data_IF_322656656384
#
_entry.id   IF_322656656384
#
_cell.length_a   1.000
_cell.length_b   1.000
_cell.length_c   1.000
_cell.angle_alpha   90.00
_cell.angle_beta   90.00
_cell.angle_gamma   90.00
#
_symmetry.space_group_name_H-M   'P 1'
#
loop_
_entity.id
_entity.type
_entity.pdbx_description
1 polymer ?
#
# COMPACT_ATOMS: atom_id res chain seq x y z
N UNK A 1 -12.85 -19.02 -19.81
CA UNK A 1 -11.61 -18.30 -18.91
C UNK A 1 -11.74 -18.65 -17.45
N UNK A 2 -10.29 -19.02 -17.24
CA UNK A 2 -9.86 -19.75 -15.69
C UNK A 2 -9.93 -18.49 -14.71
N UNK A 3 -10.32 -18.52 -13.29
CA UNK A 3 -10.35 -17.79 -12.25
C UNK A 3 -9.69 -18.11 -11.61
N UNK A 4 -8.90 -17.38 -10.27
CA UNK A 4 -8.66 -17.83 -9.11
C UNK A 4 -8.77 -16.64 -8.15
N UNK A 5 -9.05 -17.60 -6.88
CA UNK A 5 -9.03 -16.89 -5.24
C UNK A 5 -8.68 -17.87 -4.42
N UNK A 6 -7.70 -16.93 -4.12
CA UNK A 6 -6.67 -17.64 -2.60
C UNK A 6 -7.82 -17.58 -1.40
N UNK A 7 -7.59 -18.81 -0.37
CA UNK A 7 -8.20 -18.31 0.95
C UNK A 7 -6.91 -18.64 2.21
N UNK A 8 -7.21 -17.92 2.92
CA UNK A 8 -6.13 -17.93 3.98
C UNK A 8 -7.22 -18.54 5.04
N UNK A 9 -7.39 -19.99 5.28
CA UNK A 9 -8.41 -20.53 6.29
C UNK A 9 -8.32 -19.82 7.97
N UNK A 10 -7.04 -19.64 8.45
CA UNK A 10 -6.75 -18.83 9.37
C UNK A 10 -7.78 -17.69 10.09
N UNK A 11 -7.67 -16.74 8.51
CA UNK A 11 -7.76 -15.56 8.86
C UNK A 11 -9.15 -14.80 8.20
N UNK A 12 -10.55 -16.03 8.61
CA UNK A 12 -11.50 -15.65 7.66
C UNK A 12 -12.09 -14.42 7.26
N UNK A 13 -11.36 -13.60 8.29
CA UNK A 13 -12.43 -11.80 8.15
C UNK A 13 -11.70 -11.34 6.78
N UNK A 14 -10.97 -12.16 6.09
CA UNK A 14 -10.31 -11.24 4.44
C UNK A 14 -10.47 -12.30 3.83
N UNK A 15 -11.26 -13.15 3.86
CA UNK A 15 -12.29 -14.15 3.01
C UNK A 15 -12.89 -13.27 2.13
N UNK A 16 -12.19 -13.04 0.31
CA UNK A 16 -13.33 -12.70 -0.15
C UNK A 16 -14.09 -13.88 -1.50
N UNK A 17 -13.63 -14.80 -1.32
CA UNK A 17 -14.08 -16.29 -1.46
C UNK A 17 -15.44 -15.93 -2.25
N UNK A 18 -16.66 -15.40 -1.52
CA UNK A 18 -17.71 -15.15 -1.74
C UNK A 18 -18.08 -14.49 -2.85
N UNK A 19 -17.40 -13.07 -2.10
CA UNK A 19 -17.58 -11.98 -3.70
C UNK A 19 -17.32 -12.33 -4.59
N UNK A 20 -16.12 -13.10 -5.17
CA UNK A 20 -15.36 -13.47 -5.95
C UNK A 20 -15.90 -14.81 -6.67
N UNK A 21 -16.91 -15.49 -6.42
CA UNK A 21 -17.79 -16.57 -6.65
C UNK A 21 -18.55 -15.76 -7.33
N UNK A 22 -19.32 -14.84 -7.20
CA UNK A 22 -20.98 -14.06 -7.52
C UNK A 22 -19.90 -13.03 -9.07
N UNK A 23 -19.02 -12.87 -9.05
CA UNK A 23 -18.57 -12.64 -10.37
C UNK A 23 -18.28 -13.47 -11.57
N UNK A 24 -17.86 -14.72 -11.10
CA UNK A 24 -17.22 -16.22 -11.57
C UNK A 24 -18.65 -16.44 -11.87
N UNK A 25 -19.95 -16.74 -11.06
CA UNK A 25 -21.40 -17.23 -11.74
C UNK A 25 -21.36 -16.12 -12.63
N UNK A 26 -21.34 -15.04 -12.64
CA UNK A 26 -21.97 -14.02 -13.40
C UNK A 26 -21.59 -14.25 -15.17
N UNK A 27 -20.24 -14.16 -15.03
CA UNK A 27 -19.19 -14.32 -16.50
C UNK A 27 -19.06 -15.64 -16.68
N UNK A 28 -19.60 -17.02 -16.09
CA UNK A 28 -19.54 -18.32 -16.15
C UNK A 28 -18.58 -18.77 -16.60
N UNK A 29 -17.07 -18.31 -15.45
CA UNK A 29 -15.76 -18.54 -15.26
C UNK A 29 -15.39 -20.02 -14.77
N UNK A 30 -14.96 -20.49 -15.04
CA UNK A 30 -14.17 -21.77 -14.36
C UNK A 30 -12.89 -21.54 -13.27
N UNK A 31 -14.11 -21.51 -12.05
CA UNK A 31 -13.49 -20.67 -10.86
C UNK A 31 -13.07 -22.26 -9.83
N UNK A 32 -11.92 -21.18 -9.79
CA UNK A 32 -10.90 -22.52 -9.13
C UNK A 32 -10.75 -21.65 -7.28
N UNK A 33 -10.82 -21.79 -6.13
CA UNK A 33 -10.63 -21.46 -4.93
C UNK A 33 -9.50 -22.46 -4.11
N UNK A 34 -8.07 -21.72 -4.06
CA UNK A 34 -7.05 -22.39 -3.49
C UNK A 34 -7.05 -21.84 -2.24
N UNK A 35 -7.07 -22.88 -1.09
CA UNK A 35 -6.51 -22.18 -0.32
C UNK A 35 -4.79 -22.39 0.73
N UNK A 36 -4.84 -22.11 1.08
CA UNK A 36 -3.15 -21.55 1.98
C UNK A 36 -3.24 -22.24 2.85
N UNK A 37 -2.59 -23.78 2.88
CA UNK A 37 -2.28 -24.58 4.09
C UNK A 37 -1.96 -24.24 5.20
N UNK A 38 -0.67 -24.00 5.40
CA UNK A 38 0.26 -23.60 6.48
C UNK A 38 1.45 -22.26 5.86
N UNK A 39 1.09 -21.21 6.87
CA UNK A 39 2.76 -20.57 6.71
C UNK A 39 3.79 -20.68 7.74
N UNK A 40 5.18 -20.39 7.43
CA UNK A 40 5.53 -21.26 7.90
C UNK A 40 6.65 -19.70 8.02
N UNK A 41 7.37 -19.65 9.57
CA UNK A 41 8.55 -18.53 9.31
C UNK A 41 9.60 -18.45 8.44
N UNK A 42 9.62 -19.66 7.91
CA UNK A 42 10.56 -19.73 7.04
C UNK A 42 10.70 -19.24 5.72
N UNK A 43 9.83 -19.05 5.39
CA UNK A 43 9.32 -17.87 4.17
C UNK A 43 10.19 -16.73 4.09
N UNK A 44 10.51 -15.85 5.60
CA UNK A 44 10.77 -14.67 5.67
C UNK A 44 12.17 -14.61 5.06
N UNK A 45 12.98 -15.05 5.73
CA UNK A 45 14.41 -15.44 5.21
C UNK A 45 14.32 -15.44 3.97
N UNK A 46 14.02 -16.63 2.89
CA UNK A 46 13.71 -16.49 1.56
C UNK A 46 13.33 -15.34 0.90
N UNK A 47 11.62 -14.70 1.04
CA UNK A 47 11.90 -13.70 0.78
C UNK A 47 12.71 -12.21 1.03
N UNK A 48 13.03 -12.64 1.99
CA UNK A 48 14.52 -11.60 2.30
C UNK A 48 15.60 -11.46 1.45
N UNK A 49 15.99 -12.59 1.42
CA UNK A 49 16.81 -12.99 0.04
C UNK A 49 16.83 -12.64 -1.83
N UNK A 50 15.65 -12.95 -1.85
CA UNK A 50 14.88 -12.69 -3.10
C UNK A 50 14.51 -11.19 -3.35
N UNK A 51 14.10 -9.72 -2.77
CA UNK A 51 14.21 -8.83 -2.30
C UNK A 51 15.11 -8.12 -2.47
N UNK A 52 16.22 -8.54 -2.01
CA UNK A 52 17.44 -7.72 -2.29
C UNK A 52 17.64 -6.30 -1.66
N UNK A 53 16.33 -5.97 -0.94
CA UNK A 53 16.20 -4.72 -0.77
C UNK A 53 15.06 -4.79 1.12
N UNK A 54 15.07 -3.82 1.51
CA UNK A 54 14.21 -3.27 2.52
C UNK A 54 12.65 -3.15 1.97
N UNK A 55 12.23 -4.10 1.31
CA UNK A 55 10.80 -3.43 1.09
C UNK A 55 9.88 -4.15 1.93
N UNK A 56 8.95 -3.21 2.94
CA UNK A 56 8.07 -3.07 4.03
C UNK A 56 6.62 -2.94 3.30
N UNK A 57 6.25 -4.10 2.82
CA UNK A 57 4.98 -4.88 2.78
C UNK A 57 4.57 -5.54 3.03
N UNK A 58 2.98 -5.79 3.95
CA UNK A 58 2.26 -6.51 4.39
C UNK A 58 2.12 -7.79 4.07
N UNK A 59 1.60 -7.62 2.22
CA UNK A 59 1.37 -8.36 1.64
C UNK A 59 2.38 -8.99 0.92
N UNK A 60 4.05 -8.71 0.92
CA UNK A 60 4.48 -9.77 0.10
C UNK A 60 4.70 -11.20 0.31
N UNK A 61 4.04 -11.67 2.10
CA UNK A 61 4.24 -13.05 1.98
C UNK A 61 2.93 -13.76 1.34
N UNK A 62 1.63 -12.99 1.70
CA UNK A 62 0.43 -13.52 0.72
C UNK A 62 0.49 -13.14 -0.76
N UNK A 63 1.25 -12.56 -1.37
CA UNK A 63 1.37 -12.08 -2.86
C UNK A 63 2.61 -13.45 -3.43
N UNK A 64 3.24 -14.08 -2.46
CA UNK A 64 3.90 -15.25 -2.67
C UNK A 64 3.52 -16.11 -2.51
N UNK A 65 2.45 -16.61 -1.65
CA UNK A 65 1.77 -17.59 -1.75
C UNK A 65 0.36 -17.95 -2.42
N UNK A 66 0.06 -16.65 -2.99
CA UNK A 66 -1.14 -16.74 -4.02
C UNK A 66 -0.07 -17.10 -5.35
N UNK A 67 0.87 -16.40 -5.49
CA UNK A 67 1.19 -16.80 -6.39
C UNK A 67 1.81 -18.06 -7.10
N UNK A 68 2.37 -18.62 -5.74
CA UNK A 68 2.73 -19.85 -5.85
C UNK A 68 1.82 -20.86 -5.89
N UNK A 69 0.57 -20.55 -5.53
CA UNK A 69 -0.28 -21.48 -5.77
C UNK A 69 -1.41 -21.64 -7.43
N UNK A 70 -1.59 -19.81 -7.74
CA UNK A 70 -1.73 -20.12 -8.95
C UNK A 70 -0.63 -20.52 -10.13
N UNK A 71 0.59 -20.43 -10.21
CA UNK A 71 1.48 -21.32 -10.58
C UNK A 71 1.29 -22.91 -11.25
N UNK A 72 -0.12 -23.27 -10.25
CA UNK A 72 0.18 -24.77 -10.43
C UNK A 72 -1.04 -24.93 -11.47
N UNK A 73 -1.51 -23.98 -12.07
CA UNK A 73 -2.65 -24.00 -12.98
C UNK A 73 -2.11 -23.09 -14.46
N UNK A 74 -1.40 -22.15 -14.09
CA UNK A 74 -0.85 -21.47 -15.76
C UNK A 74 -0.01 -20.68 -15.08
N UNK A 75 1.15 -20.07 -16.25
CA UNK A 75 2.27 -19.23 -16.17
C UNK A 75 2.19 -17.83 -16.50
N UNK A 76 0.74 -17.41 -16.86
CA UNK A 76 0.22 -16.12 -17.18
C UNK A 76 -1.15 -15.99 -16.48
N UNK A 77 -1.45 -14.80 -15.53
CA UNK A 77 -1.99 -14.36 -14.94
C UNK A 77 -2.58 -12.81 -15.21
N UNK A 78 -3.92 -12.52 -14.95
CA UNK A 78 -4.04 -11.10 -15.27
C UNK A 78 -4.76 -10.37 -13.71
N UNK A 79 -3.84 -9.14 -13.16
CA UNK A 79 -4.48 -8.60 -12.14
C UNK A 79 -4.94 -7.68 -12.15
N UNK A 80 -4.88 -7.37 -11.22
CA UNK A 80 -5.85 -5.76 -10.58
C UNK A 80 -4.96 -4.85 -10.31
N UNK A 81 -4.33 -4.85 -10.56
CA UNK A 81 -3.12 -3.19 -10.08
C UNK A 81 -3.16 -1.96 -10.40
N UNK A 82 -2.78 -1.23 -9.71
CA UNK A 82 -2.69 0.31 -10.49
C UNK A 82 -4.42 0.89 -10.24
N UNK A 83 -5.36 -0.11 -9.95
CA UNK A 83 -6.91 -0.01 -9.81
C UNK A 83 -7.01 1.31 -8.83
N UNK A 84 -6.49 0.61 -7.68
CA UNK A 84 -6.64 2.10 -6.37
C UNK A 84 -6.00 3.19 -6.78
N UNK A 85 -5.25 3.37 -7.41
CA UNK A 85 -4.70 5.11 -7.67
C UNK A 85 -5.28 5.52 -9.03
N UNK A 86 -5.93 4.61 -9.85
CA UNK A 86 -6.35 5.49 -10.84
C UNK A 86 -7.83 5.63 -10.58
N UNK A 87 -8.38 4.67 -9.92
CA UNK A 87 -10.09 5.20 -9.92
C UNK A 87 -9.70 5.48 -7.69
N UNK A 88 -9.25 5.50 -7.38
CA UNK A 88 -9.07 6.30 -6.01
C UNK A 88 -9.94 5.46 -4.97
N UNK A 89 -9.24 3.82 -5.09
CA UNK A 89 -9.87 2.95 -4.02
C UNK A 89 -9.35 2.52 -2.41
N UNK A 90 -8.41 3.72 -2.59
CA UNK A 90 -7.90 3.33 -1.26
C UNK A 90 -8.58 4.15 -0.31
N UNK A 91 -8.87 3.28 0.84
CA UNK A 91 -9.88 4.10 2.06
C UNK A 91 -8.97 5.50 2.75
N UNK A 92 -7.77 5.20 2.62
CA UNK A 92 -7.20 6.79 2.82
C UNK A 92 -7.36 7.71 2.39
N UNK A 93 -7.89 8.05 0.84
CA UNK A 93 -8.30 8.88 0.62
C UNK A 93 -9.41 9.79 0.88
N UNK A 94 -10.44 8.69 0.93
CA UNK A 94 -11.27 9.13 2.06
C UNK A 94 -11.14 9.80 3.27
N UNK A 95 -10.41 9.25 4.19
CA UNK A 95 -10.09 9.74 5.38
C UNK A 95 -9.05 11.07 5.31
N UNK A 96 -8.40 10.96 4.40
CA UNK A 96 -7.57 12.59 4.01
C UNK A 96 -8.41 13.84 3.57
N UNK A 97 -9.18 13.24 2.68
CA UNK A 97 -10.45 14.18 2.53
C UNK A 97 -11.16 15.04 3.72
N UNK A 98 -11.75 13.74 4.69
CA UNK A 98 -12.13 14.14 5.85
C UNK A 98 -11.46 15.35 7.10
N UNK A 99 -9.94 14.39 6.90
CA UNK A 99 -9.32 15.34 7.79
C UNK A 99 -8.97 16.88 7.47
N UNK A 100 -8.63 17.18 6.38
CA UNK A 100 -8.52 18.31 5.41
C UNK A 100 -9.53 18.95 5.88
N UNK A 101 -10.99 18.99 5.44
CA UNK A 101 -12.35 19.22 5.80
C UNK A 101 -12.41 19.71 6.93
N UNK A 102 -12.24 19.12 8.00
CA UNK A 102 -12.34 18.95 9.52
C UNK A 102 -11.29 19.96 10.03
N UNK A 103 -10.44 20.27 9.87
CA UNK A 103 -9.15 20.45 10.10
C UNK A 103 -8.92 21.59 9.69
N UNK A 104 -9.88 22.74 9.10
CA UNK A 104 -10.24 24.21 8.38
C UNK A 104 -10.99 24.82 9.95
N UNK A 105 -11.58 24.15 10.44
CA UNK A 105 -12.19 24.50 11.49
C UNK A 105 -11.47 24.62 13.14
N UNK A 106 -10.27 24.04 13.18
CA UNK A 106 -9.48 23.81 14.35
C UNK A 106 -8.58 24.59 14.54
N UNK A 107 -8.08 25.63 15.38
CA UNK A 107 -7.38 26.79 15.71
C UNK A 107 -6.24 25.88 15.28
N UNK A 108 -4.73 26.88 14.82
CA UNK A 108 -3.53 26.52 14.33
C UNK A 108 -2.59 25.57 15.44
N UNK A 109 -3.42 26.54 16.37
CA UNK A 109 -2.07 26.26 18.12
C UNK A 109 -2.73 24.87 18.39
N UNK A 110 -4.16 24.39 18.15
CA UNK A 110 -4.30 23.47 18.60
C UNK A 110 -4.06 21.88 17.85
N UNK A 111 -4.22 22.34 16.61
CA UNK A 111 -3.51 21.52 16.03
C UNK A 111 -2.00 21.19 16.21
N UNK A 112 -1.52 22.46 16.06
CA UNK A 112 0.26 21.88 16.72
C UNK A 112 0.67 21.67 17.94
N UNK A 113 -0.38 22.01 18.64
CA UNK A 113 -0.34 20.98 20.13
C UNK A 113 -0.39 19.34 19.77
N UNK A 114 -1.28 19.16 19.23
CA UNK A 114 -1.59 17.86 19.23
C UNK A 114 -0.95 16.95 18.19
N UNK A 115 -0.44 17.63 17.57
CA UNK A 115 0.43 17.25 16.79
C UNK A 115 2.02 16.98 17.16
N UNK A 116 2.54 18.14 18.38
CA UNK A 116 3.28 17.40 18.85
C UNK A 116 3.34 16.64 20.21
N UNK A 117 2.13 16.50 20.63
CA UNK A 117 2.00 15.23 21.70
C UNK A 117 1.89 14.05 20.96
N UNK A 118 1.76 13.50 19.73
CA UNK A 118 2.18 12.18 19.64
C UNK A 118 3.42 11.99 19.63
N UNK A 119 4.37 12.77 19.85
CA UNK A 119 5.79 12.01 19.97
C UNK A 119 5.65 11.19 21.24
N UNK A 120 4.93 11.56 22.12
CA UNK A 120 4.46 10.31 23.34
C UNK A 120 3.88 9.69 23.48
N UNK A 121 3.20 9.34 22.02
CA UNK A 121 1.97 8.17 21.86
C UNK A 121 3.66 7.27 21.66
N UNK A 122 2.82 5.51 21.89
CA UNK A 122 3.68 4.50 21.49
C UNK A 122 3.77 4.16 19.79
N UNK A 123 5.10 3.66 19.32
CA UNK A 123 5.10 3.62 18.07
C UNK A 123 3.96 2.13 17.93
N UNK A 124 3.40 2.36 16.27
CA UNK A 124 2.20 1.20 16.36
C UNK A 124 0.67 2.12 16.69
N UNK A 125 0.71 2.88 17.50
CA UNK A 125 -0.68 3.67 17.98
C UNK A 125 -1.62 4.08 16.67
N UNK A 126 -3.13 3.34 16.85
CA UNK A 126 -3.62 3.46 15.57
C UNK A 126 -4.48 4.49 15.47
N UNK A 127 -3.95 5.42 14.20
CA UNK A 127 -4.25 6.63 14.09
C UNK A 127 -2.95 7.56 14.15
N UNK A 128 -2.29 7.29 15.15
CA UNK A 128 -0.90 8.28 15.57
C UNK A 128 -0.62 8.93 14.37
N UNK A 129 -0.11 8.79 13.10
CA UNK A 129 0.23 9.30 11.57
C UNK A 129 -0.69 10.68 11.19
N UNK A 130 -1.95 10.06 11.33
CA UNK A 130 -2.61 10.71 11.38
C UNK A 130 -3.04 11.82 12.23
N UNK A 131 -2.76 11.47 13.49
CA UNK A 131 -2.95 12.91 14.49
C UNK A 131 -1.49 14.03 14.19
N UNK A 132 -0.07 12.88 14.16
CA UNK A 132 1.34 13.36 13.98
C UNK A 132 1.18 14.63 12.39
N UNK A 133 -0.07 14.22 11.73
CA UNK A 133 -0.26 15.11 10.12
C UNK A 133 -1.19 16.29 9.89
N UNK A 134 -1.68 16.32 11.58
CA UNK A 134 -3.01 17.19 11.62
C UNK A 134 -2.73 18.29 11.16
N UNK A 135 -1.41 19.11 11.27
CA UNK A 135 -0.81 20.25 11.29
C UNK A 135 -0.44 20.79 9.64
N UNK A 136 -0.45 19.71 8.96
CA UNK A 136 -0.23 19.23 7.37
C UNK A 136 -1.04 20.90 6.24
N UNK A 137 -0.23 21.45 5.67
CA UNK A 137 -1.54 22.52 4.76
C UNK A 137 -1.44 21.60 3.68
N UNK A 138 -2.70 21.21 3.27
CA UNK A 138 -3.91 20.22 2.69
C UNK A 138 -3.76 20.78 1.41
N UNK A 139 -3.14 22.57 1.06
CA UNK A 139 -3.91 22.86 -0.40
C UNK A 139 -2.00 22.91 -1.14
N UNK A 140 -1.11 22.52 -0.31
CA UNK A 140 0.23 22.68 -0.20
C UNK A 140 1.15 21.12 -0.04
N UNK A 141 0.60 20.35 0.53
CA UNK A 141 1.49 19.05 0.64
C UNK A 141 0.32 18.20 0.62
N UNK A 142 0.69 16.85 0.67
CA UNK A 142 0.49 15.54 0.52
C UNK A 142 0.97 14.81 2.01
N UNK A 143 0.26 14.31 3.06
CA UNK A 143 1.03 14.02 4.28
C UNK A 143 1.57 12.28 3.65
N UNK A 144 2.50 11.96 3.94
CA UNK A 144 2.98 10.57 4.56
C UNK A 144 1.99 9.64 5.40
N UNK A 145 1.29 8.87 5.08
CA UNK A 145 0.27 8.48 6.17
C UNK A 145 0.71 6.86 5.79
N UNK A 146 1.52 6.31 5.18
CA UNK A 146 1.96 5.12 5.46
C UNK A 146 3.05 4.91 5.88
N UNK A 147 3.86 6.20 6.84
CA UNK A 147 5.34 6.29 7.53
C UNK A 147 4.56 5.51 9.09
N UNK A 148 5.99 4.01 8.95
CA UNK A 148 5.93 3.88 10.48
C UNK A 148 6.61 4.77 11.79
N UNK A 149 7.91 5.57 11.05
CA UNK A 149 8.37 6.13 11.70
C UNK A 149 8.17 7.11 11.69
N UNK A 150 7.71 8.42 12.40
CA UNK A 150 8.42 9.72 12.40
C UNK A 150 9.25 10.66 12.43
N UNK A 151 9.53 11.74 12.31
CA UNK A 151 10.95 12.27 12.08
C UNK A 151 11.38 12.08 13.59
N UNK A 152 11.06 12.31 14.91
CA UNK A 152 11.54 12.37 15.78
C UNK A 152 12.13 11.28 16.48
N UNK A 153 11.11 9.74 15.96
CA UNK A 153 12.10 8.21 15.99
C UNK A 153 13.49 7.64 14.83
N UNK A 154 13.10 8.27 13.77
CA UNK A 154 13.74 7.99 12.41
C UNK A 154 15.41 9.10 13.07
N UNK A 155 14.93 10.56 13.65
CA UNK A 155 16.68 11.56 14.31
C UNK A 155 16.92 10.37 15.41
N UNK A 156 16.45 9.12 16.34
CA UNK A 156 16.73 8.35 17.23
C UNK A 156 17.15 7.09 16.79
N UNK A 157 16.90 6.31 15.98
CA UNK A 157 17.63 5.54 15.05
C UNK A 157 18.38 5.60 13.73
N UNK A 158 18.89 6.52 13.34
CA UNK A 158 19.53 6.88 11.75
C UNK A 158 21.05 7.45 12.33
N UNK A 159 22.04 6.19 12.25
CA UNK A 159 23.03 7.02 12.64
C UNK A 159 23.92 8.59 11.87
N UNK A 160 23.47 9.04 10.85
CA UNK A 160 23.01 9.87 9.99
C UNK A 160 21.47 10.53 10.34
N UNK A 161 21.78 12.01 10.13
CA UNK A 161 20.66 12.72 9.48
C UNK A 161 20.17 11.99 8.39
N UNK A 162 18.26 12.12 8.79
CA UNK A 162 17.49 11.46 7.58
C UNK A 162 17.97 12.75 5.94
N UNK A 163 18.36 13.84 5.93
CA UNK A 163 18.41 14.80 5.00
C UNK A 163 19.69 14.36 4.73
N UNK A 164 20.90 13.18 5.14
CA UNK A 164 21.91 12.96 4.35
C UNK A 164 21.89 11.64 3.44
N UNK A 165 20.47 11.23 3.57
CA UNK A 165 19.94 9.97 2.76
C UNK A 165 19.01 10.68 1.67
N UNK A 166 17.98 11.96 1.59
CA UNK A 166 17.19 12.17 1.40
C UNK A 166 17.42 13.85 0.34
N UNK A 167 17.77 14.45 -0.43
CA UNK A 167 17.75 15.47 -0.61
C UNK A 167 16.77 16.13 -0.23
N UNK A 168 15.47 16.05 -0.46
CA UNK A 168 14.33 16.47 0.22
C UNK A 168 13.30 16.35 0.89
N UNK A 169 12.60 16.48 2.01
CA UNK A 169 11.75 16.15 3.25
C UNK A 169 10.27 15.63 2.77
N UNK A 170 9.75 15.20 1.36
CA UNK A 170 8.96 14.56 0.75
C UNK A 170 9.20 14.58 -0.68
N UNK A 171 10.28 13.32 -1.05
CA UNK A 171 10.08 13.36 -2.68
C UNK A 171 9.07 12.83 -3.37
N UNK A 172 8.34 12.46 -2.76
CA UNK A 172 7.11 11.85 -3.35
C UNK A 172 6.22 12.88 -3.98
N UNK A 173 6.14 13.73 -3.86
CA UNK A 173 5.53 15.20 -3.44
C UNK A 173 6.02 16.55 -4.56
N UNK A 174 6.76 16.27 -4.22
CA UNK A 174 8.19 17.20 -5.41
C UNK A 174 7.64 17.61 -6.60
N UNK A 175 7.18 16.41 -7.52
CA UNK A 175 6.58 16.76 -8.95
C UNK A 175 5.24 16.39 -8.91
N UNK A 176 4.37 16.93 -8.10
CA UNK A 176 2.89 16.42 -8.00
C UNK A 176 2.58 18.01 -8.49
N UNK A 177 1.63 18.37 -9.40
CA UNK A 177 1.09 19.98 -9.38
C UNK A 177 0.00 20.34 -8.93
N UNK A 178 -0.01 21.58 -7.45
CA UNK A 178 -0.87 22.33 -6.99
C UNK A 178 -2.24 22.17 -7.78
N UNK A 179 -2.21 22.45 -8.48
CA UNK A 179 -3.46 23.18 -9.28
C UNK A 179 -4.43 21.82 -9.18
N UNK A 180 -3.95 20.81 -8.85
CA UNK A 180 -5.34 19.76 -9.38
C UNK A 180 -5.89 19.48 -7.39
N UNK A 181 -7.03 18.88 -7.16
CA UNK A 181 -7.91 18.94 -6.21
C UNK A 181 -6.98 17.94 -5.05
N UNK A 182 -6.80 17.72 -3.48
CA UNK A 182 -6.63 16.60 -2.73
C UNK A 182 -6.65 15.12 -3.24
N UNK A 183 -7.79 14.93 -3.92
CA UNK A 183 -7.99 13.46 -4.05
C UNK A 183 -7.02 13.48 -5.34
N UNK A 184 -7.18 14.04 -6.22
CA UNK A 184 -5.62 14.19 -7.59
C UNK A 184 -4.65 14.07 -7.44
N UNK A 185 -4.15 14.91 -6.23
CA UNK A 185 -2.89 14.89 -5.98
C UNK A 185 -2.24 13.66 -5.04
N UNK A 186 -3.42 13.18 -4.57
CA UNK A 186 -2.90 11.80 -3.93
C UNK A 186 -2.59 10.74 -4.62
N UNK A 187 -3.70 10.68 -5.34
CA UNK A 187 -3.89 9.57 -6.30
C UNK A 187 -2.43 9.31 -7.58
N UNK A 188 -2.29 10.61 -7.79
CA UNK A 188 -1.48 11.10 -8.99
C UNK A 188 0.26 11.00 -7.60
N UNK A 189 0.49 11.07 -6.52
CA UNK A 189 1.74 10.74 -6.16
C UNK A 189 1.83 9.14 -5.59
N UNK A 190 0.76 8.56 -5.59
CA UNK A 190 0.41 7.04 -5.63
C UNK A 190 0.88 6.58 -6.52
N UNK A 191 0.19 7.17 -7.83
CA UNK A 191 0.62 6.34 -8.74
C UNK A 191 1.98 6.71 -9.38
N UNK A 192 2.58 7.49 -9.36
CA UNK A 192 3.76 7.81 -9.53
C UNK A 192 4.73 7.48 -8.43
N UNK A 193 4.81 7.20 -7.30
CA UNK A 193 5.66 6.29 -6.20
C UNK A 193 5.30 5.32 -5.79
N UNK A 194 3.92 5.34 -5.08
CA UNK A 194 4.05 4.44 -4.29
C UNK A 194 3.84 2.53 -4.92
N UNK A 195 2.92 3.20 -6.28
CA UNK A 195 2.81 2.16 -7.23
C UNK A 195 4.08 1.16 -8.07
N UNK A 196 5.23 2.18 -8.55
CA UNK A 196 5.82 1.77 -9.09
C UNK A 196 7.03 1.21 -8.08
N UNK A 197 7.03 2.06 -6.91
CA UNK A 197 8.63 1.38 -6.11
C UNK A 197 7.81 0.53 -5.07
N UNK A 198 6.78 0.02 -4.28
CA UNK A 198 6.16 -0.83 -3.88
C UNK A 198 5.39 -1.68 -4.95
N UNK A 199 4.43 -1.68 -4.79
CA UNK A 199 3.13 -2.70 -5.39
C UNK A 199 3.89 -3.61 -6.78
N UNK A 200 4.15 -2.77 -7.36
CA UNK A 200 4.63 -3.20 -8.63
C UNK A 200 5.81 -3.89 -8.46
N UNK A 201 6.57 -3.84 -7.85
CA UNK A 201 7.85 -4.72 -7.20
C UNK A 201 7.91 -5.73 -6.86
N UNK A 202 6.81 -5.57 -5.48
CA UNK A 202 6.51 -6.63 -4.79
C UNK A 202 5.53 -7.49 -5.48
N UNK A 203 5.14 -7.46 -6.27
CA UNK A 203 4.07 -8.29 -7.61
C UNK A 203 5.04 -9.49 -8.30
N UNK A 204 5.89 -8.28 -9.15
CA UNK A 204 6.75 -8.44 -9.91
C UNK A 204 7.44 -9.71 -9.18
N UNK A 205 8.78 -8.93 -8.57
CA UNK A 205 9.56 -10.27 -7.20
C UNK A 205 8.53 -11.62 -6.63
N UNK A 206 7.36 -11.13 -6.52
CA UNK A 206 6.64 -12.57 -5.95
C UNK A 206 6.35 -13.65 -7.04
N UNK A 207 5.90 -13.04 -7.81
CA UNK A 207 5.50 -13.48 -9.16
C UNK A 207 6.36 -14.47 -9.88
N UNK A 208 7.64 -14.22 -10.52
CA UNK A 208 8.77 -14.32 -10.91
C UNK A 208 9.30 -15.30 -10.09
N UNK A 209 9.52 -15.29 -8.67
CA UNK A 209 10.05 -16.23 -7.97
C UNK A 209 9.26 -17.81 -8.45
N UNK A 210 7.86 -17.59 -8.63
CA UNK A 210 6.66 -18.59 -8.33
C UNK A 210 7.14 -18.73 -10.34
N UNK A 211 7.90 -18.38 -11.23
CA UNK A 211 7.89 -18.46 -12.46
C UNK A 211 6.28 -18.07 -13.03
N UNK A 212 5.50 -17.27 -12.57
CA UNK A 212 4.36 -16.81 -13.24
C UNK A 212 4.42 -15.28 -13.15
N UNK A 213 3.97 -15.14 -14.64
CA UNK A 213 3.74 -13.54 -15.38
C UNK A 213 2.30 -13.43 -15.02
N UNK A 214 2.29 -12.04 -14.56
CA UNK A 214 1.30 -10.86 -13.86
C UNK A 214 1.32 -10.04 -14.38
N UNK A 215 -0.11 -9.84 -15.35
CA UNK A 215 -0.22 -8.70 -16.29
C UNK A 215 -1.37 -7.62 -15.84
N UNK A 216 -0.56 -6.60 -15.79
CA UNK A 216 -1.66 -5.38 -14.62
C UNK A 216 -2.61 -4.17 -16.33
N UNK A 217 -3.34 -5.05 -16.96
CA UNK A 217 -4.24 -4.58 -17.78
C UNK A 217 -4.77 -2.86 -17.67
N UNK A 218 -4.84 -2.74 -16.85
CA UNK A 218 -5.00 -1.16 -16.01
C UNK A 218 -3.84 -0.20 -16.38
N UNK A 219 -3.02 -0.20 -16.63
CA UNK A 219 -1.79 0.01 -16.72
C UNK A 219 -1.47 0.37 -18.28
N UNK A 220 -1.83 -0.53 -18.77
CA UNK A 220 -1.83 -0.50 -20.27
C UNK A 220 -2.05 0.50 -21.05
N UNK A 221 -1.28 1.90 -21.59
CA UNK A 221 -1.39 2.92 -22.42
C UNK A 221 -1.32 2.29 -23.80
N UNK A 222 -2.14 2.40 -24.74
CA UNK A 222 -2.18 2.06 -26.07
C UNK A 222 -1.65 3.06 -26.80
#
# INVERSE_FOLDING_TARGET
MKTFTVTFPQYAKFDESRHAKLIADYFNTEHHVLAVDRITCDIIPQLAIQYDDPLCDTSMIPTFLVSQLIRQHCTVAVGGDGGDELFGGYSHYDRMIKVAQTTKYIPSGLKKLVSKTTQYLPLGFKGRTWLTNLNTNFDKEIPLIASIFDEHNLKRLLIKPIEAFLDEKNPFSTNIPLRQDLLQRATRMDFMNYLPEDILVKIDRASMLNSLEIRAPLLDVK
#
